data_IF_222497253338
#
_entry.id   IF_222497253338
#
_cell.length_a   1.000
_cell.length_b   1.000
_cell.length_c   1.000
_cell.angle_alpha   90.00
_cell.angle_beta   90.00
_cell.angle_gamma   90.00
#
_symmetry.space_group_name_H-M   'P 1'
#
loop_
_entity.id
_entity.type
_entity.pdbx_description
1 polymer ?
#
# COMPACT_ATOMS: atom_id res chain seq x y z
N UNK A 1 -14.24 0.80 4.51
CA UNK A 1 -14.82 1.33 3.51
C UNK A 1 -13.97 2.61 3.11
N UNK A 2 -13.93 3.09 2.32
CA UNK A 2 -13.28 4.48 1.46
C UNK A 2 -14.25 5.69 0.41
N UNK A 3 -15.43 4.65 0.12
CA UNK A 3 -16.41 5.70 -0.63
C UNK A 3 -17.71 4.56 -0.36
N UNK A 4 -18.42 5.67 -0.51
CA UNK A 4 -20.23 4.86 -0.09
C UNK A 4 -20.77 5.57 -1.36
N UNK A 5 -22.09 5.28 -1.69
CA UNK A 5 -23.10 6.09 -2.78
C UNK A 5 -24.31 6.44 -1.85
N UNK A 6 -24.61 7.63 -2.60
CA UNK A 6 -26.06 8.01 -1.66
C UNK A 6 -27.12 7.74 -2.10
N UNK A 7 -28.53 7.92 -1.82
CA UNK A 7 -29.73 7.28 -1.88
C UNK A 7 -30.25 7.49 -3.92
N UNK A 8 -29.39 8.75 -4.44
CA UNK A 8 -29.61 9.37 -5.69
C UNK A 8 -28.66 8.53 -6.23
N UNK A 9 -27.10 7.73 -6.36
CA UNK A 9 -25.98 7.18 -6.74
C UNK A 9 -25.08 8.11 -7.05
N UNK A 10 -25.25 9.07 -6.13
CA UNK A 10 -24.01 10.34 -5.72
C UNK A 10 -23.30 9.55 -5.20
N UNK A 11 -21.68 9.64 -5.50
CA UNK A 11 -20.31 9.08 -4.84
C UNK A 11 -19.96 9.69 -3.98
N UNK A 12 -19.76 9.67 -2.35
CA UNK A 12 -19.44 10.27 -1.44
C UNK A 12 -18.26 9.25 -1.06
N UNK A 13 -16.80 10.51 -0.95
CA UNK A 13 -15.39 10.15 -0.58
C UNK A 13 -15.33 10.74 0.87
N UNK A 14 -14.46 9.97 1.73
CA UNK A 14 -14.25 10.36 3.05
C UNK A 14 -13.98 11.85 3.17
N UNK A 15 -13.10 12.43 2.78
CA UNK A 15 -12.73 13.67 2.45
C UNK A 15 -13.54 14.91 2.51
N UNK A 16 -14.94 14.35 1.41
CA UNK A 16 -16.27 15.17 1.22
C UNK A 16 -17.08 15.23 2.30
N UNK A 17 -16.78 14.12 3.03
CA UNK A 17 -18.31 13.42 4.14
C UNK A 17 -17.34 14.02 5.34
N UNK A 18 -16.18 14.45 5.62
CA UNK A 18 -15.27 14.92 6.83
C UNK A 18 -15.64 16.70 6.47
N UNK A 19 -15.36 17.22 5.22
CA UNK A 19 -15.76 18.19 4.76
C UNK A 19 -16.89 18.83 5.52
N UNK A 20 -18.08 17.94 5.09
CA UNK A 20 -19.31 17.99 5.26
C UNK A 20 -19.78 18.39 6.40
N UNK A 21 -19.58 17.59 7.63
CA UNK A 21 -19.30 17.36 9.06
C UNK A 21 -18.81 18.05 9.90
N UNK A 22 -17.70 18.75 9.54
CA UNK A 22 -16.72 19.95 10.05
C UNK A 22 -17.57 21.67 9.48
N UNK A 23 -18.17 21.13 8.60
CA UNK A 23 -19.17 22.92 8.01
C UNK A 23 -20.62 22.36 8.53
N UNK A 24 -20.63 21.89 9.53
CA UNK A 24 -22.05 21.35 10.41
C UNK A 24 -23.17 20.67 9.06
N UNK A 25 -23.06 20.45 8.04
CA UNK A 25 -23.69 20.10 7.28
C UNK A 25 -24.49 18.79 7.81
N UNK A 26 -25.91 18.60 7.43
CA UNK A 26 -26.38 16.81 7.44
C UNK A 26 -25.64 16.55 6.29
N UNK A 27 -25.73 15.29 6.69
CA UNK A 27 -24.89 14.42 6.23
C UNK A 27 -25.90 13.24 5.59
N UNK A 28 -26.04 12.93 4.21
CA UNK A 28 -26.46 12.50 3.39
C UNK A 28 -27.29 10.55 3.81
N UNK A 29 -27.89 10.40 3.55
CA UNK A 29 -28.31 8.48 3.86
C UNK A 29 -27.46 7.86 2.85
N UNK A 30 -25.77 6.65 3.63
CA UNK A 30 -24.89 6.41 2.66
C UNK A 30 -25.36 4.96 2.54
N UNK A 31 -25.01 4.38 1.63
CA UNK A 31 -24.63 2.87 0.92
C UNK A 31 -23.79 2.85 0.60
N UNK A 32 -23.39 1.52 0.64
CA UNK A 32 -22.26 0.47 0.21
C UNK A 32 -22.13 0.56 -1.38
N UNK A 33 -21.18 1.03 -1.50
CA UNK A 33 -20.99 1.48 -3.28
C UNK A 33 -20.87 -0.49 -3.72
N UNK A 34 -20.48 -1.68 -3.57
CA UNK A 34 -20.51 -2.65 -3.57
C UNK A 34 -22.29 -3.42 -3.65
N UNK A 35 -22.87 -3.59 -2.68
CA UNK A 35 -23.82 -3.95 -2.53
C UNK A 35 -25.19 -3.22 -1.57
N UNK A 36 -25.76 -1.94 -1.92
CA UNK A 36 -26.31 -1.16 -1.16
C UNK A 36 -26.48 -1.49 -0.06
N UNK A 37 -25.61 -2.39 1.16
CA UNK A 37 -25.94 -1.92 2.28
C UNK A 37 -25.76 -0.61 2.62
N UNK A 38 -26.62 -0.48 3.81
CA UNK A 38 -26.66 1.27 4.19
C UNK A 38 -25.57 0.98 5.66
N UNK A 39 -24.68 2.13 5.25
CA UNK A 39 -23.93 2.44 5.91
C UNK A 39 -23.53 3.44 7.07
N UNK A 40 -22.76 3.95 7.45
CA UNK A 40 -22.40 5.19 8.21
C UNK A 40 -21.14 5.60 8.35
N UNK A 41 -21.37 7.46 8.04
CA UNK A 41 -20.03 7.68 8.28
C UNK A 41 -19.47 7.98 9.59
N UNK A 42 -18.44 7.77 9.91
CA UNK A 42 -17.73 7.79 11.56
C UNK A 42 -16.38 9.25 11.29
N UNK A 43 -16.69 10.46 11.86
CA UNK A 43 -15.48 11.31 11.59
C UNK A 43 -14.56 11.09 12.22
N UNK A 44 -13.41 11.53 11.91
CA UNK A 44 -11.69 11.59 12.73
C UNK A 44 -12.12 11.85 13.77
N UNK A 45 -11.30 11.09 14.99
CA UNK A 45 -12.04 11.77 16.46
C UNK A 45 -10.50 11.01 16.81
N UNK A 46 -10.77 11.90 18.16
CA UNK A 46 -9.28 11.27 19.24
C UNK A 46 -9.77 10.04 19.89
N UNK A 47 -9.40 9.04 20.03
CA UNK A 47 -9.85 7.94 21.30
C UNK A 47 -8.61 7.96 22.31
N UNK A 48 -9.25 8.45 23.26
CA UNK A 48 -8.93 8.49 24.31
C UNK A 48 -8.07 7.19 25.40
N UNK A 49 -6.36 7.29 25.40
CA UNK A 49 -6.00 6.13 25.72
C UNK A 49 -6.54 5.33 26.63
N UNK A 50 -6.29 4.40 26.70
CA UNK A 50 -6.26 3.53 28.57
C UNK A 50 -5.38 4.08 29.39
N UNK A 51 -5.53 4.83 30.91
CA UNK A 51 -4.50 5.22 32.00
C UNK A 51 -3.38 5.30 31.47
N UNK A 52 -2.55 6.31 30.88
CA UNK A 52 -1.67 6.58 30.51
C UNK A 52 -0.89 6.67 29.69
N UNK A 53 -1.82 6.28 28.47
CA UNK A 53 -1.53 6.39 26.60
C UNK A 53 -1.82 7.79 26.02
N UNK A 54 -1.08 8.15 25.07
CA UNK A 54 -1.62 9.23 24.30
C UNK A 54 -2.86 9.10 23.89
N UNK A 55 -3.30 10.05 23.60
CA UNK A 55 -4.93 10.08 22.35
C UNK A 55 -4.29 9.45 21.28
N UNK A 56 -4.78 8.56 20.66
CA UNK A 56 -4.64 8.18 19.06
C UNK A 56 -5.86 8.62 18.80
N UNK A 57 -5.24 9.36 17.87
CA UNK A 57 -6.19 10.06 16.26
C UNK A 57 -6.55 9.16 15.73
N UNK A 58 -7.98 9.10 15.59
CA UNK A 58 -8.41 7.46 14.35
C UNK A 58 -8.80 8.55 13.70
N UNK A 59 -8.64 8.01 12.35
CA UNK A 59 -9.21 9.10 11.01
C UNK A 59 -10.40 8.37 10.78
N UNK A 60 -10.67 9.46 10.11
CA UNK A 60 -12.71 9.18 9.63
C UNK A 60 -12.23 7.82 8.34
N UNK A 61 -13.96 7.72 8.72
CA UNK A 61 -13.98 6.21 7.61
C UNK A 61 -15.86 5.78 8.07
N UNK A 62 -15.92 5.08 6.88
CA UNK A 62 -16.67 4.34 6.58
C UNK A 62 -17.22 2.81 7.01
N UNK A 63 -18.15 2.80 8.42
CA UNK A 63 -18.83 1.80 8.40
C UNK A 63 -19.86 1.25 8.59
N UNK A 64 -20.44 -0.41 8.28
CA UNK A 64 -21.64 -0.67 8.33
C UNK A 64 -22.36 -0.55 9.38
N UNK A 65 -23.87 -0.30 9.29
CA UNK A 65 -24.78 -0.10 10.02
C UNK A 65 -24.36 -1.21 11.16
N UNK A 66 -24.88 -0.98 12.69
CA UNK A 66 -24.51 -2.05 13.70
C UNK A 66 -25.69 -3.46 13.41
N UNK A 67 -24.97 -4.69 13.20
CA UNK A 67 -26.14 -5.30 12.63
C UNK A 67 -26.10 -6.19 11.18
N UNK A 68 -25.36 -5.07 10.31
CA UNK A 68 -25.66 -5.20 8.71
C UNK A 68 -24.32 -5.68 8.92
N UNK A 69 -24.61 -6.80 7.72
CA UNK A 69 -23.53 -7.53 7.13
C UNK A 69 -23.15 -7.19 5.55
N UNK A 70 -22.41 -7.35 4.76
CA UNK A 70 -22.29 -6.71 3.52
C UNK A 70 -22.57 -8.06 2.43
N UNK A 71 -23.67 -8.10 1.30
CA UNK A 71 -23.82 -9.39 0.48
C UNK A 71 -22.96 -10.10 -0.03
N UNK A 72 -22.61 -11.77 -0.09
CA UNK A 72 -21.81 -12.33 -1.10
C UNK A 72 -21.54 -11.89 -2.11
N UNK A 73 -20.23 -11.74 -2.85
CA UNK A 73 -19.95 -11.02 -3.93
C UNK A 73 -19.57 -9.51 -3.71
N UNK A 74 -19.75 -8.81 -2.45
CA UNK A 74 -19.50 -7.55 -2.13
C UNK A 74 -17.82 -7.46 -2.11
N UNK A 75 -17.33 -6.77 -2.80
CA UNK A 75 -15.90 -6.55 -2.42
C UNK A 75 -15.40 -5.75 -0.83
N UNK A 76 -16.28 -5.01 -0.43
CA UNK A 76 -16.36 -5.07 1.03
C UNK A 76 -16.61 -6.52 2.10
N UNK A 77 -16.92 -7.81 1.45
CA UNK A 77 -16.73 -8.81 2.31
C UNK A 77 -15.85 -9.57 2.52
N UNK A 78 -14.38 -8.95 3.14
CA UNK A 78 -13.40 -9.67 2.65
C UNK A 78 -13.27 -11.20 2.93
N UNK A 79 -13.92 -12.07 3.34
CA UNK A 79 -14.08 -13.20 3.75
C UNK A 79 -14.39 -13.81 2.47
N UNK A 80 -15.66 -13.71 2.00
CA UNK A 80 -16.21 -13.72 0.73
C UNK A 80 -15.16 -13.75 -0.37
N UNK A 81 -14.73 -12.51 -0.72
CA UNK A 81 -13.61 -12.12 -1.33
C UNK A 81 -12.51 -13.07 -1.76
N UNK A 82 -11.55 -13.24 -0.31
CA UNK A 82 -10.92 -14.41 0.01
C UNK A 82 -11.38 -15.75 -0.45
N UNK A 83 -12.35 -16.36 -0.19
CA UNK A 83 -12.74 -17.66 -0.75
C UNK A 83 -12.95 -17.78 -1.90
N UNK A 84 -13.64 -16.75 -3.06
CA UNK A 84 -13.35 -16.58 -4.15
C UNK A 84 -11.93 -16.96 -4.71
N UNK A 85 -11.36 -15.86 -4.54
CA UNK A 85 -9.73 -15.65 -4.88
C UNK A 85 -8.85 -17.48 -4.52
N UNK A 86 -9.41 -17.90 -3.42
CA UNK A 86 -8.66 -19.25 -3.23
C UNK A 86 -9.10 -20.46 -4.46
N UNK A 87 -10.31 -19.95 -4.67
CA UNK A 87 -11.27 -21.02 -5.31
C UNK A 87 -11.24 -20.64 -6.76
N UNK A 88 -10.35 -19.45 -7.19
CA UNK A 88 -11.11 -19.21 -8.83
C UNK A 88 -9.49 -18.95 -9.37
N UNK A 89 -8.16 -19.62 -8.65
CA UNK A 89 -6.65 -19.40 -9.23
C UNK A 89 -5.55 -20.32 -8.43
N UNK A 90 -5.65 -21.41 -8.04
CA UNK A 90 -4.71 -21.59 -7.44
C UNK A 90 -4.18 -22.60 -8.85
N UNK A 91 -3.11 -22.17 -9.06
CA UNK A 91 -1.94 -22.76 -9.73
C UNK A 91 -0.84 -23.33 -8.76
N UNK A 92 -1.04 -24.78 -8.73
CA UNK A 92 -0.71 -25.51 -7.93
C UNK A 92 0.71 -25.39 -7.50
N UNK A 93 1.64 -24.84 -8.07
CA UNK A 93 3.00 -24.58 -8.14
C UNK A 93 3.19 -23.18 -6.77
N UNK A 94 2.20 -21.80 -7.35
CA UNK A 94 1.93 -20.54 -6.35
C UNK A 94 1.47 -20.64 -5.62
N UNK A 95 0.11 -21.09 -5.05
CA UNK A 95 -0.81 -20.89 -4.53
C UNK A 95 -1.12 -22.45 -4.27
N UNK A 96 -0.99 -23.38 -3.26
CA UNK A 96 -1.21 -24.76 -3.46
C UNK A 96 -1.57 -25.25 -1.92
N UNK A 97 -2.94 -25.66 -2.03
CA UNK A 97 -3.93 -25.83 -1.06
C UNK A 97 -2.52 -26.99 0.33
N UNK A 98 -3.26 -26.97 1.32
CA UNK A 98 -2.59 -27.30 2.31
C UNK A 98 -3.99 -28.84 2.42
N UNK A 99 -3.48 -29.31 3.45
CA UNK A 99 -4.38 -30.62 4.29
C UNK A 99 -4.91 -30.22 4.72
N UNK A 100 -5.25 -29.07 5.47
CA UNK A 100 -5.95 -28.52 6.85
C UNK A 100 -7.17 -27.33 5.89
N UNK A 101 -6.78 -26.96 4.64
CA UNK A 101 -7.62 -26.06 4.21
C UNK A 101 -7.25 -24.54 3.98
N UNK A 102 -6.13 -24.46 4.77
CA UNK A 102 -5.35 -23.09 4.31
C UNK A 102 -4.15 -23.31 3.02
N UNK A 103 -3.87 -22.62 2.65
CA UNK A 103 -2.83 -22.37 1.29
C UNK A 103 -1.69 -21.92 1.70
N UNK A 104 -0.59 -22.44 0.64
CA UNK A 104 0.81 -21.80 1.30
C UNK A 104 1.33 -20.82 -0.29
N UNK A 105 1.78 -19.05 0.04
CA UNK A 105 1.56 -18.46 -1.05
C UNK A 105 3.03 -18.11 -1.07
N UNK A 106 4.03 -18.85 -2.33
CA UNK A 106 5.48 -19.35 -3.13
C UNK A 106 5.65 -17.85 -3.87
N UNK A 107 6.44 -17.29 -2.71
CA UNK A 107 6.56 -15.95 -3.46
C UNK A 107 8.22 -16.02 -3.91
N UNK A 108 8.85 -17.20 -3.82
CA UNK A 108 9.95 -16.77 -4.72
C UNK A 108 10.12 -17.52 -6.27
N UNK A 109 8.87 -17.76 -6.96
CA UNK A 109 8.45 -17.92 -8.28
C UNK A 109 8.69 -16.19 -8.56
N UNK A 110 7.83 -15.63 -8.14
CA UNK A 110 7.47 -13.96 -8.66
C UNK A 110 9.33 -13.60 -8.38
N UNK A 111 9.78 -13.59 -7.58
CA UNK A 111 11.19 -12.95 -7.14
C UNK A 111 11.89 -13.76 -8.29
N UNK A 112 11.94 -14.85 -8.62
CA UNK A 112 13.25 -15.73 -9.81
C UNK A 112 12.25 -14.97 -11.09
N UNK A 113 11.36 -14.84 -11.45
CA UNK A 113 10.63 -13.70 -12.95
C UNK A 113 11.10 -12.27 -12.35
N UNK A 114 11.13 -11.67 -11.25
CA UNK A 114 11.74 -10.66 -11.46
C UNK A 114 12.80 -10.36 -11.31
N UNK A 115 13.77 -11.00 -10.97
CA UNK A 115 14.96 -11.02 -10.76
C UNK A 115 15.36 -11.04 -12.68
N UNK A 116 14.77 -12.16 -12.99
CA UNK A 116 14.84 -12.67 -14.65
C UNK A 116 14.42 -10.99 -15.72
N UNK A 117 13.47 -10.65 -15.35
CA UNK A 117 13.42 -9.00 -16.29
C UNK A 117 13.75 -8.25 -16.05
N UNK A 118 14.66 -8.10 -14.21
CA UNK A 118 15.94 -7.21 -14.44
C UNK A 118 16.99 -7.22 -14.98
N UNK A 119 17.49 -8.58 -15.47
CA UNK A 119 18.48 -9.22 -16.28
C UNK A 119 18.68 -9.04 -17.61
N UNK A 120 17.73 -8.42 -18.44
CA UNK A 120 17.23 -8.68 -20.18
C UNK A 120 16.97 -9.51 -20.70
N UNK A 121 16.71 -10.26 -21.66
CA UNK A 121 15.85 -9.70 -23.04
C UNK A 121 14.83 -9.74 -22.46
N UNK A 122 13.33 -9.45 -23.81
CA UNK A 122 12.08 -9.38 -22.98
C UNK A 122 11.09 -10.34 -22.82
N UNK A 123 10.08 -10.74 -21.98
CA UNK A 123 9.41 -11.84 -21.50
C UNK A 123 9.52 -12.86 -22.26
N UNK A 124 9.95 -13.90 -22.07
CA UNK A 124 9.36 -14.62 -23.03
C UNK A 124 7.69 -15.19 -22.60
N UNK A 125 7.37 -16.31 -24.19
CA UNK A 125 5.90 -16.82 -23.95
C UNK A 125 6.20 -17.44 -22.37
N UNK A 126 6.88 -18.37 -21.54
CA UNK A 126 6.96 -18.59 -20.32
C UNK A 126 6.41 -17.68 -19.43
N UNK A 127 6.70 -16.77 -19.41
CA UNK A 127 6.08 -15.61 -18.46
C UNK A 127 4.42 -15.50 -17.73
N UNK A 128 4.07 -15.94 -18.89
CA UNK A 128 2.12 -15.94 -19.15
C UNK A 128 1.92 -16.43 -17.46
N UNK A 129 2.35 -17.03 -17.09
CA UNK A 129 1.67 -17.64 -15.59
C UNK A 129 2.26 -16.98 -14.32
N UNK A 130 3.15 -15.47 -15.13
CA UNK A 130 3.83 -14.33 -13.78
C UNK A 130 2.78 -13.47 -14.17
N UNK A 131 1.79 -13.49 -15.09
CA UNK A 131 1.03 -12.11 -14.82
C UNK A 131 -0.39 -12.82 -14.59
N UNK A 132 -0.34 -13.84 -14.29
CA UNK A 132 -1.58 -14.63 -13.49
C UNK A 132 -1.15 -14.55 -11.77
N UNK A 133 -0.03 -14.94 -11.39
CA UNK A 133 0.52 -14.81 -10.17
C UNK A 133 0.77 -13.77 -9.72
N UNK A 134 1.02 -12.92 -10.39
CA UNK A 134 1.26 -11.02 -9.93
C UNK A 134 -0.57 -10.69 -9.63
N UNK A 135 -1.17 -10.99 -10.56
CA UNK A 135 -3.08 -10.57 -10.36
C UNK A 135 -3.12 -11.28 -9.31
N UNK A 136 -2.95 -12.35 -8.94
CA UNK A 136 -3.71 -12.86 -7.90
C UNK A 136 -2.63 -12.39 -6.54
N UNK A 137 -1.04 -12.25 -6.50
CA UNK A 137 -0.42 -11.59 -5.34
C UNK A 137 -1.43 -10.42 -5.45
N UNK A 138 -1.62 -9.62 -6.11
CA UNK A 138 -1.90 -7.99 -5.95
C UNK A 138 -3.47 -7.98 -5.34
N UNK A 139 -4.39 -8.93 -5.29
CA UNK A 139 -5.52 -8.96 -5.72
C UNK A 139 -5.66 -9.41 -3.84
N UNK A 140 -4.51 -10.23 -3.49
CA UNK A 140 -4.54 -10.62 -1.93
C UNK A 140 -3.80 -9.39 -0.82
N UNK A 141 -3.14 -8.65 -2.08
CA UNK A 141 -2.37 -7.73 -1.42
C UNK A 141 -3.55 -6.26 -1.31
N UNK A 142 -4.06 -6.27 -2.08
CA UNK A 142 -5.46 -4.89 -1.98
C UNK A 142 -6.12 -5.54 -0.72
N UNK A 143 -6.35 -7.09 -1.12
CA UNK A 143 -7.79 -7.34 0.42
C UNK A 143 -7.23 -6.60 1.50
N UNK A 144 -5.99 -7.18 1.52
CA UNK A 144 -5.03 -7.26 2.90
C UNK A 144 -5.15 -5.59 3.16
N UNK A 145 -4.85 -4.58 2.31
CA UNK A 145 -5.17 -3.16 2.22
C UNK A 145 -6.49 -2.54 2.92
N UNK A 146 -7.44 -3.09 2.84
CA UNK A 146 -8.85 -2.98 3.12
C UNK A 146 -8.95 -3.54 3.86
N UNK A 147 -8.07 -4.69 4.70
CA UNK A 147 -8.74 -5.19 6.05
C UNK A 147 -7.67 -4.12 7.38
N UNK A 148 -8.20 -3.87 8.57
CA UNK A 148 -7.87 -3.43 9.38
C UNK A 148 -6.90 -4.44 10.43
N UNK A 149 -6.71 -5.74 9.85
CA UNK A 149 -5.77 -6.58 9.78
C UNK A 149 -5.58 -7.21 9.55
N UNK A 150 -4.64 -8.50 9.87
CA UNK A 150 -4.12 -9.59 9.20
C UNK A 150 -4.57 -10.95 9.36
N UNK A 151 -5.27 -10.94 10.37
CA UNK A 151 -5.79 -11.99 10.83
C UNK A 151 -6.71 -13.38 9.99
N UNK A 152 -7.53 -12.22 9.15
CA UNK A 152 -8.45 -13.23 8.26
C UNK A 152 -7.43 -14.04 7.53
N UNK A 153 -6.61 -13.15 6.58
CA UNK A 153 -4.94 -14.11 5.49
C UNK A 153 -4.29 -15.01 6.03
N UNK A 154 -3.82 -14.17 7.40
CA UNK A 154 -3.01 -14.92 8.15
C UNK A 154 -3.37 -16.48 8.89
N UNK A 155 -4.93 -16.51 8.70
CA UNK A 155 -5.27 -18.15 9.45
C UNK A 155 -5.73 -18.64 7.89
N UNK A 156 -5.80 -18.17 6.82
CA UNK A 156 -5.97 -19.02 5.70
C UNK A 156 -4.62 -18.93 4.76
N UNK A 157 -3.58 -18.27 4.99
CA UNK A 157 -2.85 -18.34 4.06
C UNK A 157 -1.11 -17.91 4.35
N UNK A 158 0.07 -18.79 4.36
CA UNK A 158 1.25 -19.41 4.81
C UNK A 158 1.61 -18.14 3.78
N UNK A 159 2.83 -17.37 3.75
CA UNK A 159 3.12 -16.94 3.16
C UNK A 159 4.96 -17.59 2.88
N UNK A 160 5.42 -17.86 2.11
CA UNK A 160 6.86 -18.25 1.53
C UNK A 160 7.86 -17.94 0.73
N UNK A 161 9.70 -17.52 1.08
CA UNK A 161 10.26 -17.34 0.63
C UNK A 161 11.29 -18.46 0.26
N UNK A 162 10.91 -19.12 -0.47
CA UNK A 162 11.94 -20.43 -0.73
C UNK A 162 11.43 -21.32 0.43
N UNK A 163 12.48 -21.78 1.22
CA UNK A 163 12.11 -22.57 2.39
C UNK A 163 11.37 -22.00 3.36
N UNK A 164 11.76 -20.76 3.96
CA UNK A 164 11.15 -19.67 4.54
C UNK A 164 10.38 -18.70 5.02
N UNK A 165 9.44 -19.33 5.63
CA UNK A 165 8.31 -18.91 6.06
C UNK A 165 8.39 -17.33 6.55
N UNK A 166 7.52 -16.70 5.87
CA UNK A 166 7.54 -14.81 6.06
C UNK A 166 5.93 -14.27 6.80
N UNK A 167 6.38 -13.62 7.37
CA UNK A 167 4.51 -12.73 8.30
C UNK A 167 4.28 -11.62 7.22
N UNK A 168 3.36 -11.27 7.47
CA UNK A 168 2.49 -10.53 6.33
C UNK A 168 3.00 -8.84 7.23
N UNK A 169 3.53 -8.84 8.76
CA UNK A 169 3.86 -7.46 9.05
C UNK A 169 5.13 -7.41 8.18
N UNK A 170 6.02 -8.57 7.73
CA UNK A 170 7.49 -8.71 7.72
C UNK A 170 7.10 -8.86 5.59
N UNK A 171 6.01 -8.28 4.97
CA UNK A 171 6.16 -8.65 3.46
C UNK A 171 5.26 -7.43 3.04
N UNK A 172 4.01 -6.45 3.93
CA UNK A 172 3.43 -5.99 3.52
C UNK A 172 3.56 -4.64 4.43
N UNK A 173 4.39 -3.36 4.09
CA UNK A 173 4.57 -2.19 4.61
C UNK A 173 2.96 -0.84 4.72
N UNK A 174 2.93 -0.85 4.74
CA UNK A 174 1.94 0.68 5.44
C UNK A 174 2.59 2.18 5.24
N UNK A 175 2.62 3.01 5.08
CA UNK A 175 3.60 4.36 5.54
C UNK A 175 3.54 4.32 6.88
N UNK A 176 3.08 4.35 7.67
CA UNK A 176 3.49 4.87 9.12
C UNK A 176 4.55 3.33 9.35
N UNK A 177 4.81 2.20 8.46
CA UNK A 177 5.78 1.23 8.79
C UNK A 177 7.27 1.64 7.44
N UNK A 178 7.43 2.61 7.17
CA UNK A 178 8.08 3.08 6.10
C UNK A 178 10.07 2.99 6.28
N UNK A 179 9.96 3.04 7.83
CA UNK A 179 11.31 3.14 8.13
C UNK A 179 11.36 1.63 8.94
N UNK A 180 10.79 1.03 9.68
CA UNK A 180 11.07 -0.48 9.20
C UNK A 180 10.82 -1.31 7.88
N UNK A 181 10.70 -0.83 7.14
CA UNK A 181 11.13 -1.60 5.88
C UNK A 181 11.82 -0.71 5.47
N UNK A 182 12.69 0.49 5.39
CA UNK A 182 13.77 0.56 5.18
C UNK A 182 14.97 -0.30 6.03
N UNK A 183 15.15 -0.11 7.34
CA UNK A 183 16.06 -1.10 8.16
C UNK A 183 16.18 -1.95 7.84
N UNK A 184 14.85 -2.72 7.37
CA UNK A 184 14.91 -4.55 6.64
C UNK A 184 15.78 -4.29 5.43
N UNK A 185 15.62 -3.41 4.64
CA UNK A 185 16.16 -3.43 2.97
C UNK A 185 17.75 -3.01 3.29
N UNK A 186 18.18 -2.12 4.48
CA UNK A 186 19.84 -1.95 5.15
C UNK A 186 20.01 -3.40 4.97
N UNK A 187 19.51 -4.12 6.28
CA UNK A 187 19.81 -5.40 6.77
C UNK A 187 20.40 -6.30 5.57
N UNK A 188 19.51 -5.99 4.46
CA UNK A 188 19.66 -7.63 3.45
C UNK A 188 20.80 -7.17 2.68
N UNK A 189 21.80 -8.25 2.05
CA UNK A 189 22.63 -8.69 0.80
C UNK A 189 22.38 -8.26 -0.33
N UNK A 190 20.68 -8.20 -0.18
CA UNK A 190 20.07 -8.11 -1.43
C UNK A 190 18.93 -7.74 -1.88
N UNK A 191 18.40 -7.12 -3.11
CA UNK A 191 17.13 -7.20 -3.29
C UNK A 191 15.80 -7.92 -2.53
N UNK A 192 15.11 -7.64 -2.17
CA UNK A 192 13.98 -8.19 -1.31
C UNK A 192 12.80 -7.98 -1.64
N UNK A 193 12.14 -9.10 -2.27
CA UNK A 193 10.70 -9.02 -2.60
C UNK A 193 9.65 -8.48 -1.58
N UNK A 194 9.20 -7.58 -1.22
CA UNK A 194 7.94 -7.05 -0.49
C UNK A 194 7.13 -6.31 -0.93
N UNK A 195 6.11 -5.77 -0.60
CA UNK A 195 5.07 -4.86 -0.98
C UNK A 195 4.93 -3.69 -0.03
N UNK A 196 4.95 -2.42 -0.51
CA UNK A 196 4.66 -1.05 -0.03
C UNK A 196 2.76 -0.52 -0.47
N UNK A 197 2.42 -0.35 0.23
CA UNK A 197 0.71 0.42 0.54
C UNK A 197 1.45 2.20 0.69
N UNK A 198 1.08 2.97 -0.70
CA UNK A 198 1.46 4.16 -0.36
C UNK A 198 0.28 5.12 -1.16
N UNK A 199 0.00 6.54 -0.85
CA UNK A 199 -0.55 7.26 -0.85
C UNK A 199 0.43 8.14 -2.09
N UNK A 200 -0.12 7.97 -3.64
CA UNK A 200 0.00 9.12 -4.62
C UNK A 200 0.14 10.37 -4.49
N UNK A 201 2.19 11.19 -3.73
CA UNK A 201 2.18 12.25 -3.71
C UNK A 201 2.61 13.30 -5.35
N UNK A 202 3.04 12.79 -5.69
CA UNK A 202 3.78 13.53 -7.27
C UNK A 202 4.45 12.30 -8.28
N UNK A 203 4.26 12.85 -9.23
CA UNK A 203 5.13 12.64 -10.56
C UNK A 203 6.52 13.45 -11.10
N UNK A 204 7.53 13.25 -10.74
CA UNK A 204 8.56 14.01 -11.20
C UNK A 204 8.98 13.17 -12.87
N UNK A 205 9.17 14.17 -13.60
CA UNK A 205 9.25 13.52 -15.09
C UNK A 205 11.10 14.16 -15.24
N UNK A 206 11.80 13.55 -15.49
CA UNK A 206 13.02 13.65 -15.80
C UNK A 206 13.75 15.08 -16.44
N UNK A 207 14.25 16.14 -16.05
CA UNK A 207 15.05 16.91 -17.02
C UNK A 207 15.74 17.10 -17.84
N UNK A 208 15.95 18.10 -19.01
CA UNK A 208 17.36 17.50 -19.92
C UNK A 208 18.47 17.77 -19.09
N UNK A 209 19.46 16.48 -19.24
CA UNK A 209 20.57 16.33 -18.54
C UNK A 209 20.72 15.28 -16.63
N UNK A 210 19.12 14.93 -16.74
CA UNK A 210 19.28 14.01 -16.21
C UNK A 210 19.71 12.31 -16.07
N UNK A 211 20.12 12.14 -15.74
CA UNK A 211 21.60 10.79 -16.25
C UNK A 211 20.42 9.33 -16.47
N UNK A 212 19.10 9.62 -15.66
CA UNK A 212 18.80 8.33 -16.13
C UNK A 212 17.30 7.73 -16.93
N UNK A 213 17.23 9.84 -17.26
CA UNK A 213 15.74 9.26 -17.83
C UNK A 213 14.60 9.20 -17.66
N UNK A 214 14.37 8.52 -16.29
CA UNK A 214 13.26 8.13 -15.66
C UNK A 214 12.06 8.57 -15.51
N UNK A 215 10.88 8.60 -15.24
CA UNK A 215 9.55 9.21 -14.37
C UNK A 215 9.58 8.56 -13.20
N UNK A 216 9.65 9.77 -12.26
CA UNK A 216 9.79 8.98 -10.78
C UNK A 216 8.27 9.06 -10.28
N UNK A 217 6.96 8.05 -9.47
CA UNK A 217 6.23 8.23 -8.84
C UNK A 217 6.55 8.72 -7.77
N UNK A 218 6.38 8.92 -6.54
CA UNK A 218 6.74 9.60 -5.45
C UNK A 218 5.71 9.04 -4.23
N UNK A 219 5.74 8.63 -3.32
CA UNK A 219 4.05 8.71 -2.12
C UNK A 219 4.51 9.44 -1.13
N UNK A 220 3.40 9.74 -0.59
CA UNK A 220 3.26 10.40 0.54
C UNK A 220 4.21 9.59 1.81
N UNK A 221 5.08 10.84 2.20
CA UNK A 221 6.32 10.04 3.48
C UNK A 221 5.87 9.71 4.11
N UNK A 222 6.28 8.80 5.14
CA UNK A 222 7.02 8.97 6.23
C UNK A 222 7.26 10.11 7.47
N UNK A 223 6.85 10.96 8.04
CA UNK A 223 7.65 11.96 9.10
C UNK A 223 8.20 11.18 10.00
N UNK A 224 9.11 10.72 10.49
CA UNK A 224 9.75 10.73 11.81
C UNK A 224 9.75 11.44 13.06
N UNK A 225 9.09 11.70 13.96
CA UNK A 225 9.55 12.42 15.25
C UNK A 225 10.86 11.84 15.99
N UNK A 226 11.72 12.54 15.82
CA UNK A 226 13.19 11.91 16.58
C UNK A 226 13.24 12.93 17.93
N UNK A 227 13.08 13.49 18.00
CA UNK A 227 12.89 14.12 19.31
C UNK A 227 13.83 15.02 19.32
N UNK A 228 14.81 15.27 18.63
CA UNK A 228 16.05 15.79 18.18
C UNK A 228 15.44 17.14 17.22
N UNK A 229 15.88 18.03 18.66
CA UNK A 229 15.60 19.48 17.75
C UNK A 229 16.28 20.08 16.71
N UNK A 230 14.89 20.71 15.75
CA UNK A 230 15.90 20.73 14.24
C UNK A 230 16.13 19.72 13.39
N UNK A 231 15.70 18.82 13.90
CA UNK A 231 16.45 17.75 12.72
C UNK A 231 14.81 17.08 12.45
N UNK A 232 14.81 16.43 11.44
CA UNK A 232 13.58 16.05 10.71
C UNK A 232 13.51 14.82 9.97
N UNK A 233 13.14 12.96 9.66
CA UNK A 233 13.65 12.69 9.47
C UNK A 233 12.22 12.23 8.53
N UNK A 234 12.09 11.63 7.31
CA UNK A 234 11.82 11.51 6.26
C UNK A 234 11.93 9.84 5.88
N UNK A 235 10.74 9.20 5.82
CA UNK A 235 10.65 8.09 4.82
C UNK A 235 9.91 7.96 3.26
N UNK A 236 10.85 8.34 2.30
CA UNK A 236 10.47 8.27 1.22
C UNK A 236 10.24 7.37 0.24
N UNK A 237 9.11 7.10 -0.46
CA UNK A 237 8.69 5.75 -1.41
C UNK A 237 8.55 6.08 -2.82
N UNK A 238 9.86 5.99 -3.87
CA UNK A 238 9.91 6.41 -5.10
C UNK A 238 10.03 5.27 -6.11
N UNK A 239 9.34 4.91 -7.05
CA UNK A 239 8.88 4.73 -8.31
C UNK A 239 9.48 5.00 -9.53
N UNK A 240 10.49 4.11 -9.81
CA UNK A 240 11.00 4.87 -11.17
C UNK A 240 10.97 3.72 -12.36
N UNK A 241 10.23 4.58 -13.85
CA UNK A 241 10.28 3.64 -14.57
C UNK A 241 10.20 4.60 -16.14
N UNK A 242 10.45 4.15 -17.26
CA UNK A 242 10.90 4.80 -18.84
C UNK A 242 9.51 5.11 -19.31
N UNK A 243 8.48 4.16 -18.98
CA UNK A 243 7.01 3.85 -19.77
C UNK A 243 6.62 5.51 -18.89
N UNK A 244 6.30 6.62 -18.89
CA UNK A 244 5.79 8.02 -17.96
C UNK A 244 4.47 7.87 -18.47
N UNK A 245 3.75 7.20 -19.40
CA UNK A 245 2.67 7.45 -19.83
C UNK A 245 1.68 5.96 -18.68
N UNK A 246 2.16 5.09 -18.74
CA UNK A 246 1.61 4.06 -17.56
C UNK A 246 2.29 4.74 -15.82
N UNK A 247 3.53 5.28 -15.61
CA UNK A 247 3.79 5.59 -14.42
C UNK A 247 2.61 6.87 -13.77
N UNK A 248 2.12 7.88 -14.80
CA UNK A 248 1.28 8.74 -15.02
C UNK A 248 -0.29 8.39 -14.62
N UNK A 249 -0.53 7.29 -15.50
CA UNK A 249 -1.70 6.43 -14.69
C UNK A 249 -2.25 6.35 -13.51
N UNK A 250 -1.41 6.29 -12.56
CA UNK A 250 -1.65 6.43 -11.24
C UNK A 250 -1.91 8.07 -10.72
N UNK A 251 -3.04 8.36 -10.41
CA UNK A 251 -3.10 9.89 -10.36
C UNK A 251 -3.02 10.60 -8.66
N UNK A 252 -2.33 11.21 -8.47
CA UNK A 252 -1.96 12.40 -7.14
C UNK A 252 -3.12 12.25 -5.81
N UNK A 253 -3.06 11.39 -5.00
CA UNK A 253 -3.93 10.91 -4.18
C UNK A 253 -4.57 9.67 -4.08
N UNK A 254 -4.14 8.90 -5.28
CA UNK A 254 -4.49 7.23 -5.13
C UNK A 254 -3.35 6.65 -4.31
N UNK A 255 -4.61 5.69 -3.22
CA UNK A 255 -3.58 5.00 -2.65
C UNK A 255 -3.31 3.65 -3.93
N UNK A 256 -2.00 2.86 -4.00
CA UNK A 256 -1.57 2.20 -4.92
C UNK A 256 -0.76 0.93 -3.67
N UNK A 257 -0.61 -0.31 -3.95
CA UNK A 257 0.04 -1.17 -3.50
C UNK A 257 1.11 -1.53 -4.71
N UNK A 258 2.20 -1.77 -4.26
CA UNK A 258 3.39 -1.89 -4.81
C UNK A 258 4.09 -3.04 -4.28
N UNK A 259 4.30 -4.21 -5.56
CA UNK A 259 5.32 -5.02 -5.18
C UNK A 259 6.35 -5.50 -6.26
N UNK A 260 7.70 -5.89 -5.55
CA UNK A 260 8.76 -6.02 -6.21
C UNK A 260 9.88 -6.07 -5.80
N UNK A 261 10.93 -6.21 -6.36
CA UNK A 261 12.69 -6.30 -5.63
C UNK A 261 12.64 -4.67 -5.29
N UNK A 262 12.87 -4.82 -3.93
CA UNK A 262 13.38 -3.57 -3.50
C UNK A 262 14.66 -3.00 -3.11
N UNK A 263 15.12 -2.11 -2.60
CA UNK A 263 16.21 -1.63 -2.51
C UNK A 263 16.41 0.02 -1.53
N UNK A 264 17.26 -0.10 -1.10
CA UNK A 264 17.24 1.25 -0.29
C UNK A 264 18.11 1.95 -1.67
N UNK A 265 17.73 2.96 -1.14
CA UNK A 265 18.31 4.18 -2.04
C UNK A 265 19.02 4.92 -1.15
N UNK A 266 19.83 5.71 -1.66
CA UNK A 266 20.99 6.62 -1.42
C UNK A 266 20.15 7.90 -0.11
N UNK A 267 20.48 7.93 0.81
CA UNK A 267 19.64 9.05 1.76
C UNK A 267 20.23 10.18 1.86
N UNK A 268 19.21 11.04 1.89
CA UNK A 268 20.09 12.21 0.92
C UNK A 268 19.10 13.78 2.82
N UNK A 269 20.88 14.46 2.87
CA UNK A 269 20.59 15.43 4.04
C UNK A 269 21.00 16.85 3.26
N UNK A 270 19.50 17.49 3.46
CA UNK A 270 19.20 18.85 3.38
C UNK A 270 19.06 19.92 4.55
N UNK A 271 20.09 20.56 4.36
CA UNK A 271 19.76 21.84 5.52
C UNK A 271 19.28 23.23 5.09
N UNK A 272 18.85 24.03 5.94
CA UNK A 272 17.82 25.08 5.45
C UNK A 272 17.96 25.87 6.92
N UNK A 273 17.98 27.67 6.97
CA UNK A 273 18.00 28.13 7.84
C UNK A 273 16.73 28.22 8.89
N UNK A 274 16.41 28.22 9.91
CA UNK A 274 15.34 28.39 10.85
C UNK A 274 14.78 29.36 10.75
N UNK A 275 13.30 29.19 10.50
CA UNK A 275 12.43 30.29 9.82
C UNK A 275 12.47 31.44 10.59
N UNK A 276 12.59 31.34 12.37
CA UNK A 276 12.36 32.18 13.37
C UNK A 276 13.78 32.70 13.82
N UNK A 277 14.69 32.09 13.87
CA UNK A 277 16.12 31.81 14.42
C UNK A 277 16.79 31.71 13.46
N UNK A 278 17.67 33.07 12.95
CA UNK A 278 18.86 32.88 11.96
C UNK A 278 19.78 31.92 12.60
N UNK A 279 19.67 32.24 13.93
CA UNK A 279 21.42 31.18 14.30
C UNK A 279 20.97 29.55 14.51
N UNK A 280 19.96 29.32 14.07
CA UNK A 280 19.60 27.57 13.85
C UNK A 280 19.04 26.95 12.34
N UNK A 281 19.76 26.02 12.55
CA UNK A 281 19.18 25.64 11.18
C UNK A 281 18.71 23.64 11.28
N UNK A 282 17.97 23.87 10.28
CA UNK A 282 17.04 22.89 10.26
C UNK A 282 17.61 21.62 9.49
N UNK A 283 18.01 20.71 10.04
CA UNK A 283 18.51 19.37 9.23
C UNK A 283 17.62 18.58 8.68
N UNK A 284 17.11 17.98 7.44
CA UNK A 284 16.50 17.20 6.86
C UNK A 284 16.69 16.21 6.27
N UNK A 285 16.85 14.56 6.67
CA UNK A 285 17.12 13.99 6.71
C UNK A 285 16.19 12.43 5.59
N UNK A 286 16.40 12.01 4.74
CA UNK A 286 15.08 11.92 3.62
C UNK A 286 15.91 10.44 2.91
N UNK A 287 15.40 9.40 3.51
CA UNK A 287 15.43 7.78 3.66
C UNK A 287 14.85 7.47 2.31
N UNK A 288 15.39 6.79 1.60
CA UNK A 288 14.82 6.62 0.45
C UNK A 288 14.71 4.67 0.37
N UNK A 289 13.07 4.08 -0.60
CA UNK A 289 12.99 3.11 -0.83
C UNK A 289 13.15 3.33 -2.02
N UNK A 290 13.27 2.73 -2.71
CA UNK A 290 13.17 2.52 -4.14
C UNK A 290 12.80 1.48 -4.92
N UNK A 291 12.08 1.27 -5.98
CA UNK A 291 11.42 -0.04 -6.49
C UNK A 291 11.84 0.45 -8.39
N UNK A 292 12.61 -0.18 -9.19
CA UNK A 292 12.49 -0.29 -10.21
C UNK A 292 11.57 -1.39 -11.38
N UNK A 293 10.09 -1.05 -11.17
CA UNK A 293 9.20 -2.51 -12.04
C UNK A 293 9.76 -2.77 -12.98
N UNK A 294 9.82 -3.90 -13.47
CA UNK A 294 10.11 -4.84 -14.96
C UNK A 294 8.72 -4.44 -15.26
N UNK A 295 7.74 -5.11 -14.54
CA UNK A 295 6.50 -5.44 -14.84
C UNK A 295 5.80 -4.29 -14.80
N UNK A 296 4.21 -3.74 -15.94
CA UNK A 296 3.56 -3.06 -15.34
C UNK A 296 2.28 -3.60 -13.96
N UNK A 297 2.06 -4.83 -13.95
CA UNK A 297 1.98 -5.64 -13.00
C UNK A 297 2.11 -5.57 -11.89
N UNK A 298 3.44 -4.52 -11.19
CA UNK A 298 3.58 -4.65 -10.26
C UNK A 298 3.00 -3.85 -9.55
N UNK A 299 2.15 -2.49 -9.83
CA UNK A 299 1.41 -1.66 -9.31
C UNK A 299 0.12 -1.69 -9.60
N UNK A 300 -0.79 -1.52 -8.75
CA UNK A 300 -2.28 -1.26 -8.98
C UNK A 300 -2.78 -0.41 -7.74
N UNK A 301 -4.13 0.06 -7.82
CA UNK A 301 -4.57 0.84 -7.22
C UNK A 301 -5.55 0.52 -6.29
N UNK A 302 -5.28 0.72 -4.90
CA UNK A 302 -6.31 0.36 -4.32
C UNK A 302 -8.29 0.52 -4.05
N UNK A 303 -8.91 0.09 -4.74
CA UNK A 303 -9.84 0.54 -4.92
C UNK A 303 -11.22 -0.09 -4.05
#
# INVERSE_FOLDING_TARGET
>A
MRKAVGTHGTLHRLADLQKRHDAQQTLPTLLCDGCNVPVRFVPAHDRSGADGALPAAVPAYIALNKGAEHLPGCRYNARSHLQALLASGTDPEFLPALGDGRHELRLLILQQALKRGSAGPPPLPADAPFDGHLRTLNDLLILQAMCEDDTLLTAQLTLRLGKKRVDWANFLYGQDRYDEAWERLGSASSELPLALLGTVRSHRTPQPGDPHRVTFLNCAPKYQHTGVTDRRDFYEVSVGHTDTAWLKSFPVGAEIVMFGLWRQGRSSTASRPHPTDPRRTITSITHKLALRPSFTGQLRVVE
#
